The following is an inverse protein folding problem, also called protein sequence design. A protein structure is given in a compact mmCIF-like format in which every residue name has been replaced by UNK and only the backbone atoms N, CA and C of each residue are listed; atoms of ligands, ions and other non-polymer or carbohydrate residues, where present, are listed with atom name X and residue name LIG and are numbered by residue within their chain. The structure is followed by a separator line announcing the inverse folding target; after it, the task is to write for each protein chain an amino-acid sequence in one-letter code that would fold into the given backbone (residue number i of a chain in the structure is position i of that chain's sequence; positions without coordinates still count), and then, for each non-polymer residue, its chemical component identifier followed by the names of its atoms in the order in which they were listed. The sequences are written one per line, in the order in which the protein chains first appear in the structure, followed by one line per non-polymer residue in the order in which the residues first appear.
data_IF_495245664871
#
_entry.id   IF_495245664871
#
_cell.length_a   1.000
_cell.length_b   1.000
_cell.length_c   1.000
_cell.angle_alpha   90.00
_cell.angle_beta   90.00
_cell.angle_gamma   90.00
#
_symmetry.space_group_name_H-M   'P 1'
#
loop_
_entity.id
_entity.type
_entity.pdbx_description
1 polymer ?
#
# COMPACT_ATOMS: atom_id res chain seq x y z
N UNK A 1 24.14 -5.47 0.07
CA UNK A 1 22.95 -4.90 -0.11
C UNK A 1 21.81 -5.20 0.68
N UNK A 2 20.59 -4.05 1.16
CA UNK A 2 20.03 -3.99 2.11
C UNK A 2 18.82 -5.50 1.70
N UNK A 3 18.82 -5.48 3.30
CA UNK A 3 17.40 -6.92 2.73
C UNK A 3 16.35 -6.15 3.75
N UNK A 4 15.08 -6.54 3.13
CA UNK A 4 14.06 -5.13 3.88
C UNK A 4 12.99 -6.55 3.63
N UNK A 5 12.30 -6.27 5.01
CA UNK A 5 11.35 -7.66 5.08
C UNK A 5 9.98 -7.76 3.66
N UNK A 6 10.53 -8.50 3.52
CA UNK A 6 9.38 -8.63 1.95
C UNK A 6 8.08 -8.34 2.46
N UNK A 7 7.72 -9.29 3.36
CA UNK A 7 5.97 -9.47 3.81
C UNK A 7 5.65 -8.25 4.19
N UNK A 8 6.58 -7.37 4.98
CA UNK A 8 6.03 -5.86 5.44
C UNK A 8 6.23 -4.77 4.20
N UNK A 9 6.82 -4.94 3.14
CA UNK A 9 7.01 -3.81 1.86
C UNK A 9 5.70 -4.41 1.24
N UNK A 10 5.26 -5.50 1.38
CA UNK A 10 4.08 -6.16 0.23
C UNK A 10 2.44 -5.26 0.96
N UNK A 11 2.94 -5.66 2.99
CA UNK A 11 1.56 -5.21 3.06
C UNK A 11 1.54 -3.54 3.46
N UNK A 12 2.65 -3.25 3.42
CA UNK A 12 2.49 -1.58 3.26
C UNK A 12 1.95 -1.48 1.64
N UNK A 13 2.27 -2.03 0.64
CA UNK A 13 1.89 -1.78 -0.62
C UNK A 13 0.45 -1.94 -0.93
N UNK A 14 -0.19 -3.24 0.16
CA UNK A 14 -1.38 -3.33 -0.15
C UNK A 14 -2.24 -2.15 0.71
N UNK A 15 -1.66 -1.71 1.88
CA UNK A 15 -1.97 -0.87 2.48
C UNK A 15 -2.95 0.19 1.63
N UNK A 16 -1.35 1.23 1.12
CA UNK A 16 -1.45 2.20 0.12
C UNK A 16 -2.41 1.99 -0.98
N UNK A 17 -2.46 0.68 -1.32
CA UNK A 17 -3.56 0.36 -2.94
C UNK A 17 -4.80 0.61 -2.31
N UNK A 18 -4.67 0.15 -0.72
CA UNK A 18 -6.36 0.53 -0.44
C UNK A 18 -6.88 2.18 -0.46
N UNK A 19 -5.83 2.08 0.37
CA UNK A 19 -6.17 3.96 0.46
C UNK A 19 -6.64 4.79 -0.33
N UNK A 20 -5.71 4.10 -1.64
CA UNK A 20 -6.02 5.25 -2.91
C UNK A 20 -7.39 4.96 -3.39
N UNK A 21 -7.53 3.40 -3.41
CA UNK A 21 -9.08 3.15 -3.83
C UNK A 21 -10.36 3.96 -3.43
N UNK A 22 -9.80 4.22 -2.12
CA UNK A 22 -10.99 4.59 -0.98
C UNK A 22 -11.26 6.13 -1.38
N UNK A 23 -9.63 6.65 -1.32
CA UNK A 23 -9.74 8.22 -1.50
C UNK A 23 -10.27 8.13 -2.74
N UNK A 24 -10.18 7.87 -4.18
CA UNK A 24 -10.69 7.37 -5.25
C UNK A 24 -12.55 7.73 -5.25
N UNK A 25 -13.05 6.58 -4.61
CA UNK A 25 -14.14 6.64 -4.23
C UNK A 25 -15.10 8.21 -3.72
N UNK A 26 -14.32 8.02 -2.79
CA UNK A 26 -14.78 9.49 -2.56
C UNK A 26 -14.70 10.76 -3.21
N UNK A 27 -13.24 11.22 -3.79
CA UNK A 27 -12.77 12.31 -4.51
C UNK A 27 -13.41 12.34 -5.66
N UNK A 28 -14.06 11.61 -6.49
CA UNK A 28 -14.45 10.95 -7.67
C UNK A 28 -15.86 11.24 -7.76
#
# INVERSE_FOLDING_TARGET
HRVIDGALATRFNVYIAQLLADFRRVAL
#
